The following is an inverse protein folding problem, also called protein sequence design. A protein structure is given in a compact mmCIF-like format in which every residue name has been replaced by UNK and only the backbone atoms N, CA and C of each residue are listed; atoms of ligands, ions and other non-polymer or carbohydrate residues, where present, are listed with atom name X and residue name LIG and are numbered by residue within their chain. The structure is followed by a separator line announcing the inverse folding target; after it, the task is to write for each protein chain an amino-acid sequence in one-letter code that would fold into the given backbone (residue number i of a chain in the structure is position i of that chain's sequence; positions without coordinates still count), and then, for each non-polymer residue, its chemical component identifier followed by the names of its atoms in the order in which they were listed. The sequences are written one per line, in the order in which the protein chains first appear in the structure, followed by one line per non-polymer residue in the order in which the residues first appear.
data_IF_536969597758
#
_entry.id   IF_536969597758
#
_cell.length_a   1.000
_cell.length_b   1.000
_cell.length_c   1.000
_cell.angle_alpha   90.00
_cell.angle_beta   90.00
_cell.angle_gamma   90.00
#
_symmetry.space_group_name_H-M   'P 1'
#
loop_
_entity.id
_entity.type
_entity.pdbx_description
1 polymer ?
#
# COMPACT_ATOMS: atom_id res chain seq x y z
N UNK A 1 -12.83 25.44 7.33
CA UNK A 1 -12.73 25.48 5.98
C UNK A 1 -11.22 25.93 5.67
N UNK A 2 -10.31 24.78 4.97
CA UNK A 2 -8.89 25.29 5.18
C UNK A 2 -8.30 26.14 4.29
N UNK A 3 -7.26 27.27 4.75
CA UNK A 3 -7.11 28.76 4.17
C UNK A 3 -6.28 28.36 3.11
N UNK A 4 -5.76 29.60 2.45
CA UNK A 4 -5.09 30.04 1.18
C UNK A 4 -4.25 28.62 0.77
N UNK A 5 -3.54 27.50 1.77
CA UNK A 5 -2.73 27.08 1.55
C UNK A 5 -3.03 24.99 1.67
N UNK A 6 -4.34 25.02 0.54
CA UNK A 6 -5.23 23.83 0.35
C UNK A 6 -4.57 22.52 0.75
N UNK A 7 -3.38 22.54 -0.32
CA UNK A 7 -2.78 21.63 -0.75
C UNK A 7 -1.66 21.30 0.90
N UNK A 8 -1.05 22.30 1.05
CA UNK A 8 0.08 21.98 2.16
C UNK A 8 -1.09 21.87 3.59
N UNK A 9 -1.83 22.33 3.74
CA UNK A 9 -2.84 22.04 4.63
C UNK A 9 -3.57 20.41 4.74
N UNK A 10 -3.57 20.12 3.61
CA UNK A 10 -3.87 18.61 3.13
C UNK A 10 -2.59 17.74 3.78
N UNK A 11 -1.60 18.33 3.20
CA UNK A 11 -0.38 16.96 3.33
C UNK A 11 -0.17 17.49 4.94
N UNK A 12 -0.16 17.89 5.47
CA UNK A 12 0.11 18.44 6.83
C UNK A 12 -0.88 17.41 7.76
N UNK A 13 -2.00 17.62 7.08
CA UNK A 13 -3.53 16.45 7.72
C UNK A 13 -2.87 14.99 7.34
N UNK A 14 -2.31 14.47 6.61
CA UNK A 14 -1.44 13.24 6.13
C UNK A 14 -0.77 12.93 6.70
N UNK A 15 0.49 13.47 7.07
CA UNK A 15 1.43 13.49 7.71
C UNK A 15 1.65 13.59 9.25
N UNK A 16 0.31 13.84 9.51
CA UNK A 16 -0.39 13.73 11.51
C UNK A 16 0.52 15.33 11.76
N UNK A 17 1.17 16.09 10.92
CA UNK A 17 1.29 17.37 11.45
C UNK A 17 0.01 18.36 11.88
N UNK A 18 -0.91 18.07 11.12
CA UNK A 18 -2.19 19.14 11.73
C UNK A 18 -3.16 17.40 12.26
N UNK A 19 -3.69 18.00 13.23
CA UNK A 19 -4.67 17.26 14.08
C UNK A 19 -5.60 18.21 14.53
N UNK A 20 -5.85 19.22 14.29
CA UNK A 20 -6.92 20.11 14.87
C UNK A 20 -7.33 21.18 13.86
N UNK A 21 -8.61 21.63 13.90
CA UNK A 21 -9.10 23.08 12.83
C UNK A 21 -9.61 23.68 13.68
N UNK A 22 -9.81 25.13 13.47
CA UNK A 22 -11.03 26.02 14.13
C UNK A 22 -11.89 26.36 13.05
N UNK A 23 -13.05 26.74 13.21
CA UNK A 23 -13.82 28.19 12.56
C UNK A 23 -14.75 28.87 13.51
N UNK A 24 -15.16 29.66 13.30
CA UNK A 24 -15.45 31.03 13.97
C UNK A 24 -17.12 30.36 14.00
N UNK A 25 -17.78 30.61 15.46
CA UNK A 25 -19.06 29.79 15.69
C UNK A 25 -20.12 30.39 14.98
N UNK A 26 -20.51 32.40 15.38
CA UNK A 26 -21.22 32.55 14.27
C UNK A 26 -21.57 32.44 12.77
N UNK A 27 -20.80 31.91 12.24
CA UNK A 27 -21.20 31.51 10.70
C UNK A 27 -21.81 30.36 10.55
N UNK A 28 -22.07 29.60 11.55
CA UNK A 28 -22.52 28.23 11.57
C UNK A 28 -24.17 28.99 11.59
N UNK A 29 -24.07 29.75 12.65
CA UNK A 29 -25.68 30.45 12.85
C UNK A 29 -26.36 30.77 11.58
N UNK A 30 -25.32 31.79 10.99
CA UNK A 30 -25.56 32.71 9.86
C UNK A 30 -26.25 31.59 8.32
N UNK A 31 -25.20 30.70 8.22
CA UNK A 31 -25.30 29.81 7.13
C UNK A 31 -26.46 28.76 7.34
N UNK A 32 -26.80 28.62 8.61
CA UNK A 32 -27.87 27.47 9.28
C UNK A 32 -27.38 26.13 8.97
N UNK A 33 -25.94 26.15 9.60
CA UNK A 33 -25.08 24.71 9.57
C UNK A 33 -24.73 24.12 10.94
N UNK A 34 -25.20 22.63 10.89
CA UNK A 34 -24.67 22.02 12.09
C UNK A 34 -23.30 22.80 12.81
N UNK A 35 -23.30 22.39 14.09
CA UNK A 35 -21.79 22.57 14.06
C UNK A 35 -21.20 20.98 14.25
N UNK A 36 -19.98 20.81 14.01
CA UNK A 36 -19.41 19.39 14.09
C UNK A 36 -20.10 18.82 15.31
N UNK A 37 -19.44 17.44 15.15
CA UNK A 37 -20.10 16.18 16.35
C UNK A 37 -18.85 15.70 16.28
N UNK A 38 -18.82 15.09 17.45
CA UNK A 38 -17.57 13.98 17.78
C UNK A 38 -18.19 12.53 16.95
N UNK A 39 -17.69 11.63 16.69
CA UNK A 39 -17.44 10.78 15.49
C UNK A 39 -17.91 11.13 14.28
N UNK A 40 -18.09 12.08 13.82
CA UNK A 40 -17.97 12.95 12.66
C UNK A 40 -17.12 12.46 11.62
N UNK A 41 -17.49 11.75 10.55
CA UNK A 41 -16.52 11.93 9.48
C UNK A 41 -16.34 12.67 8.43
N UNK A 42 -15.74 13.68 8.01
CA UNK A 42 -14.81 14.71 7.06
C UNK A 42 -14.21 13.78 6.11
N UNK A 43 -14.35 14.74 4.54
CA UNK A 43 -13.46 13.98 3.47
C UNK A 43 -12.36 15.48 3.28
N UNK A 44 -11.26 15.40 3.36
CA UNK A 44 -10.10 16.51 3.40
C UNK A 44 -10.17 16.25 1.38
N UNK A 45 -10.19 18.02 1.06
CA UNK A 45 -10.03 17.78 -0.68
C UNK A 45 -8.59 18.92 -0.73
N UNK A 46 -7.74 18.62 -2.02
CA UNK A 46 -7.02 19.09 -2.47
C UNK A 46 -7.92 20.37 -3.08
N UNK A 47 -6.70 21.57 -3.89
CA UNK A 47 -7.02 22.51 -4.66
C UNK A 47 -7.91 22.39 -5.72
N UNK A 48 -7.53 20.97 -6.07
CA UNK A 48 -8.94 20.62 -7.38
C UNK A 48 -10.14 19.93 -7.10
N UNK A 49 -10.07 20.13 -5.85
CA UNK A 49 -11.55 19.36 -5.14
C UNK A 49 -11.64 17.75 -5.27
N UNK A 50 -10.08 17.00 -5.31
CA UNK A 50 -10.35 15.90 -5.17
C UNK A 50 -10.11 15.62 -4.00
N UNK A 51 -10.72 14.46 -3.29
CA UNK A 51 -10.34 14.00 -2.15
C UNK A 51 -8.94 13.31 -2.40
N UNK A 52 -8.58 13.23 -0.92
CA UNK A 52 -7.09 13.07 -0.82
C UNK A 52 -7.08 12.58 0.80
N UNK A 53 -7.91 13.09 1.51
CA UNK A 53 -7.99 11.95 2.88
C UNK A 53 -9.53 11.83 3.57
N UNK A 54 -9.49 10.93 4.09
CA UNK A 54 -10.73 11.04 5.76
C UNK A 54 -10.24 10.85 6.81
N UNK A 55 -10.55 12.00 7.64
CA UNK A 55 -10.85 12.05 9.38
C UNK A 55 -11.84 12.23 10.32
N UNK A 56 -11.44 11.84 11.04
CA UNK A 56 -12.84 11.36 12.43
C UNK A 56 -12.61 12.48 13.11
N UNK A 57 -13.79 13.00 13.66
CA UNK A 57 -13.68 14.57 14.73
C UNK A 57 -13.90 13.57 15.96
N UNK A 58 -12.63 13.92 16.79
CA UNK A 58 -12.80 13.15 18.06
C UNK A 58 -12.85 13.97 19.58
N UNK A 59 -13.17 15.24 19.18
CA UNK A 59 -13.31 16.60 20.04
C UNK A 59 -13.77 17.79 19.41
N UNK A 60 -14.70 18.44 20.25
CA UNK A 60 -15.47 19.87 19.77
C UNK A 60 -15.54 20.64 21.25
N UNK A 61 -14.62 21.87 21.16
CA UNK A 61 -14.69 22.22 22.01
C UNK A 61 -15.50 23.85 21.40
N UNK A 62 -15.93 25.07 21.93
CA UNK A 62 -16.49 26.20 21.81
C UNK A 62 -15.81 27.15 22.60
N UNK A 63 -15.05 27.78 22.09
CA UNK A 63 -13.37 28.48 23.23
C UNK A 63 -13.45 30.19 22.49
N UNK A 64 -13.76 31.23 23.12
CA UNK A 64 -12.97 32.61 22.89
C UNK A 64 -11.85 32.53 22.20
N UNK A 65 -11.60 33.63 21.13
CA UNK A 65 -9.84 33.04 20.22
C UNK A 65 -9.03 33.31 21.15
N UNK A 66 -9.28 34.49 21.92
CA UNK A 66 -8.31 34.97 22.85
C UNK A 66 -7.51 33.78 24.54
N UNK A 67 -8.61 32.62 24.27
CA UNK A 67 -8.26 31.65 25.11
C UNK A 67 -8.13 29.96 24.69
N UNK A 68 -7.89 30.33 23.09
CA UNK A 68 -6.94 29.23 22.80
C UNK A 68 -5.77 28.76 23.48
N UNK A 69 -5.46 27.96 23.70
CA UNK A 69 -3.83 27.10 24.05
C UNK A 69 -2.92 26.99 23.24
N UNK A 70 -1.45 27.04 23.86
CA UNK A 70 -0.27 26.70 22.74
C UNK A 70 -0.41 25.71 22.46
N UNK A 71 -0.99 24.69 23.13
CA UNK A 71 -1.24 23.16 22.66
C UNK A 71 -2.04 23.11 21.39
N UNK A 72 -3.01 23.64 21.43
CA UNK A 72 -4.72 23.62 20.84
C UNK A 72 -3.59 24.24 19.38
N UNK A 73 -2.79 25.38 18.87
CA UNK A 73 -2.26 25.99 18.47
C UNK A 73 -1.38 25.04 17.43
N UNK A 74 -0.46 24.26 18.02
CA UNK A 74 0.31 23.43 17.32
C UNK A 74 -0.29 22.45 17.17
N UNK A 75 -0.87 21.85 17.72
CA UNK A 75 -1.66 20.92 16.51
C UNK A 75 -2.63 21.42 15.58
N UNK A 76 -2.82 22.63 15.60
CA UNK A 76 -3.30 23.02 13.77
C UNK A 76 -2.23 22.97 13.03
N UNK A 77 -1.09 22.80 13.34
CA UNK A 77 -0.01 22.61 12.25
C UNK A 77 0.92 24.07 11.98
N UNK A 78 0.88 25.32 12.64
CA UNK A 78 1.16 26.94 12.40
C UNK A 78 2.58 26.75 13.31
N UNK A 79 3.26 26.19 13.75
CA UNK A 79 4.23 25.83 14.28
C UNK A 79 4.90 26.84 15.86
N UNK A 80 3.91 27.94 15.63
CA UNK A 80 3.50 28.47 17.44
C UNK A 80 2.61 29.24 17.66
N UNK A 81 2.35 29.62 18.55
CA UNK A 81 0.88 30.39 18.99
C UNK A 81 0.82 31.83 18.46
N UNK A 82 2.11 32.36 18.79
CA UNK A 82 2.09 33.52 17.95
C UNK A 82 1.93 33.37 16.03
N UNK A 83 2.68 32.80 15.74
CA UNK A 83 2.35 32.81 14.14
C UNK A 83 0.62 32.44 14.18
N UNK A 84 0.32 31.17 14.72
CA UNK A 84 -1.44 31.05 14.41
C UNK A 84 -2.12 31.94 14.77
N UNK A 85 -2.09 33.09 15.71
CA UNK A 85 -2.55 34.22 16.31
C UNK A 85 -3.02 34.80 15.16
N UNK A 86 -1.28 35.40 14.49
CA UNK A 86 -1.56 36.25 13.46
C UNK A 86 -2.45 35.35 11.63
N UNK A 87 -2.02 34.77 11.37
CA UNK A 87 -2.52 33.65 10.55
C UNK A 87 -4.31 33.91 10.57
N UNK A 88 -4.85 33.71 12.20
CA UNK A 88 -6.21 33.06 12.44
C UNK A 88 -7.10 34.76 12.43
N UNK A 89 -6.05 35.87 13.20
CA UNK A 89 -7.01 37.29 13.32
C UNK A 89 -7.16 37.33 11.85
N UNK A 90 -6.09 37.57 10.64
CA UNK A 90 -6.40 37.94 9.23
C UNK A 90 -6.99 36.98 8.57
N UNK A 91 -7.18 35.47 8.82
CA UNK A 91 -8.33 35.31 8.02
C UNK A 91 -9.51 35.40 8.87
N UNK A 92 -10.01 35.43 10.19
CA UNK A 92 -11.27 35.52 10.66
C UNK A 92 -11.44 37.02 10.69
N UNK A 93 -10.67 38.16 10.09
CA UNK A 93 -10.87 39.62 10.06
C UNK A 93 -11.76 39.73 8.78
N UNK A 94 -10.88 38.77 7.90
CA UNK A 94 -11.54 38.74 6.28
C UNK A 94 -13.13 38.21 6.08
N UNK A 95 -13.22 37.05 6.85
CA UNK A 95 -14.67 36.15 6.63
C UNK A 95 -15.62 36.95 7.35
N UNK A 96 -15.06 36.93 8.76
CA UNK A 96 -16.37 38.15 9.29
C UNK A 96 -16.86 39.15 8.10
N UNK A 97 -15.76 40.09 7.59
CA UNK A 97 -15.92 41.27 7.07
C UNK A 97 -16.73 40.62 5.49
N UNK A 98 -17.19 39.47 5.17
CA UNK A 98 -17.69 39.09 4.33
C UNK A 98 -19.18 39.31 4.78
N UNK A 99 -19.48 38.81 5.67
CA UNK A 99 -20.57 39.21 6.56
C UNK A 99 -20.98 40.13 7.34
N UNK A 100 -20.41 40.89 7.01
CA UNK A 100 -20.54 42.75 7.62
C UNK A 100 -20.11 42.59 9.10
N UNK A 101 -19.74 41.52 9.75
CA UNK A 101 -19.46 41.19 11.01
C UNK A 101 -17.90 42.11 11.52
N UNK A 102 -17.73 42.76 12.72
CA UNK A 102 -16.43 43.28 12.99
C UNK A 102 -15.84 41.56 13.96
N UNK A 103 -14.04 41.73 13.59
CA UNK A 103 -13.54 40.76 14.39
C UNK A 103 -13.48 41.44 15.76
N UNK A 104 -13.34 40.38 16.93
CA UNK A 104 -12.67 41.40 17.96
C UNK A 104 -12.17 39.74 18.87
N UNK A 105 -11.16 39.36 19.81
CA UNK A 105 -10.86 38.64 19.95
C UNK A 105 -11.13 37.97 20.66
N UNK A 106 -12.22 38.13 21.25
CA UNK A 106 -13.08 37.11 22.25
C UNK A 106 -14.16 36.54 21.09
N UNK A 107 -14.03 36.20 19.61
CA UNK A 107 -14.71 35.85 19.24
C UNK A 107 -14.97 34.14 19.26
N UNK A 108 -15.98 34.11 19.44
CA UNK A 108 -16.24 32.09 20.13
C UNK A 108 -16.08 30.90 18.63
N UNK A 109 -14.44 30.52 19.14
CA UNK A 109 -14.01 29.34 17.91
C UNK A 109 -14.79 27.92 18.12
N UNK A 110 -15.06 27.23 17.22
CA UNK A 110 -15.12 26.03 17.08
C UNK A 110 -14.06 25.26 17.02
N UNK A 111 -13.78 24.50 18.02
CA UNK A 111 -12.60 24.11 18.06
C UNK A 111 -12.63 22.62 17.70
N UNK A 112 -11.86 21.98 16.99
CA UNK A 112 -12.27 20.52 16.52
C UNK A 112 -11.50 19.94 16.15
N UNK A 113 -10.55 18.49 16.96
CA UNK A 113 -9.58 17.89 16.87
C UNK A 113 -10.19 16.91 16.08
N UNK A 114 -9.31 16.09 15.82
CA UNK A 114 -9.64 14.83 14.18
C UNK A 114 -8.60 13.87 14.18
N UNK A 115 -8.74 12.66 14.10
CA UNK A 115 -7.74 11.48 13.70
C UNK A 115 -8.00 11.20 12.40
N UNK A 116 -6.30 11.26 11.50
CA UNK A 116 -6.54 10.48 10.25
C UNK A 116 -7.28 9.00 10.53
N UNK A 117 -8.36 8.73 9.19
CA UNK A 117 -8.55 7.41 9.72
C UNK A 117 -7.91 7.07 8.32
N UNK A 118 -8.13 7.49 6.90
CA UNK A 118 -7.98 6.72 5.58
C UNK A 118 -7.05 8.34 4.77
N UNK A 119 -6.02 7.12 3.84
CA UNK A 119 -5.35 8.29 2.63
C UNK A 119 -5.99 7.86 1.48
N UNK A 120 -5.95 8.90 0.56
CA UNK A 120 -6.13 8.11 -1.01
C UNK A 120 -4.87 7.95 -1.70
N UNK A 121 -4.87 6.48 -1.74
CA UNK A 121 -3.82 5.97 -2.17
C UNK A 121 -3.52 7.00 -3.95
N UNK A 122 -2.09 7.25 -3.76
CA UNK A 122 -1.73 8.08 -5.11
C UNK A 122 -1.34 6.88 -6.16
N UNK A 123 -2.14 6.99 -7.36
CA UNK A 123 -2.13 6.28 -8.45
C UNK A 123 -0.67 6.83 -8.75
N UNK A 124 0.51 5.76 -8.16
CA UNK A 124 1.85 5.68 -8.92
C UNK A 124 2.25 5.75 -9.99
N UNK A 125 2.55 5.95 -10.60
CA UNK A 125 3.27 5.88 -11.95
C UNK A 125 4.84 5.05 -12.10
N UNK A 126 4.29 3.85 -11.41
CA UNK A 126 5.06 2.66 -11.37
C UNK A 126 4.80 1.02 -11.15
N UNK A 127 5.90 0.38 -11.80
CA UNK A 127 5.21 -1.31 -11.16
C UNK A 127 5.13 -1.56 -9.91
N UNK A 128 4.16 -2.04 -9.88
CA UNK A 128 3.35 -2.64 -8.31
C UNK A 128 3.75 -4.11 -7.89
N UNK A 129 3.95 -4.73 -8.62
CA UNK A 129 4.26 -6.43 -8.93
C UNK A 129 4.71 -6.92 -9.65
N UNK A 130 5.19 -7.97 -10.24
CA UNK A 130 5.72 -9.15 -11.11
C UNK A 130 3.70 -9.40 -11.15
N UNK A 131 3.04 -9.40 -12.56
CA UNK A 131 1.26 -9.62 -12.77
C UNK A 131 1.95 -11.39 -13.25
N UNK A 132 2.20 -10.90 -14.24
CA UNK A 132 2.08 -12.83 -14.89
C UNK A 132 3.70 -12.88 -15.58
N UNK A 133 3.97 -14.05 -15.19
CA UNK A 133 5.04 -14.87 -15.76
C UNK A 133 4.74 -15.94 -16.99
N UNK A 134 5.36 -15.83 -17.81
CA UNK A 134 5.34 -16.80 -19.17
C UNK A 134 6.08 -18.03 -19.09
N UNK A 135 5.84 -19.78 -18.98
CA UNK A 135 6.33 -20.79 -19.06
C UNK A 135 5.94 -21.06 -20.34
N UNK A 136 7.39 -21.34 -21.35
CA UNK A 136 6.82 -22.18 -22.47
C UNK A 136 6.74 -23.66 -22.03
N UNK A 137 5.94 -24.61 -22.80
CA UNK A 137 5.42 -25.65 -22.39
C UNK A 137 5.00 -26.83 -23.65
N UNK A 138 5.81 -27.87 -23.78
CA UNK A 138 5.13 -28.90 -25.36
C UNK A 138 3.99 -28.76 -25.31
N UNK A 139 3.35 -29.19 -24.39
CA UNK A 139 1.86 -29.53 -24.23
C UNK A 139 0.92 -29.07 -23.14
N UNK A 140 0.08 -28.49 -23.43
CA UNK A 140 -0.61 -27.01 -22.55
C UNK A 140 -1.23 -28.20 -21.55
N UNK A 141 -2.10 -29.56 -22.03
CA UNK A 141 -2.87 -29.85 -20.77
C UNK A 141 -2.04 -30.76 -20.03
N UNK A 142 -1.17 -31.62 -20.64
CA UNK A 142 -0.41 -31.86 -19.28
C UNK A 142 0.50 -31.23 -18.54
N UNK A 143 0.94 -30.03 -19.25
CA UNK A 143 2.21 -29.26 -18.10
C UNK A 143 0.76 -29.13 -17.01
N UNK A 144 -0.08 -28.35 -17.33
CA UNK A 144 -1.47 -27.89 -16.71
C UNK A 144 -1.65 -28.92 -15.33
N UNK A 145 -1.87 -30.11 -15.87
CA UNK A 145 -2.52 -31.12 -14.60
C UNK A 145 -1.28 -31.45 -13.77
N UNK A 146 0.21 -31.33 -14.42
CA UNK A 146 1.31 -31.80 -13.65
C UNK A 146 1.53 -30.40 -12.66
N UNK A 147 1.13 -28.56 -12.95
CA UNK A 147 1.47 -28.11 -11.83
C UNK A 147 0.52 -28.13 -10.87
N UNK A 148 -0.72 -28.30 -11.24
CA UNK A 148 -1.77 -28.81 -9.98
C UNK A 148 -1.33 -29.57 -9.06
N UNK A 149 -1.26 -30.98 -9.92
CA UNK A 149 -1.34 -32.12 -9.18
C UNK A 149 0.23 -31.92 -8.75
N UNK A 150 0.80 -31.39 -8.79
CA UNK A 150 2.57 -31.43 -8.09
C UNK A 150 2.87 -30.51 -7.31
N UNK A 151 2.38 -29.39 -7.62
CA UNK A 151 2.57 -28.46 -7.04
C UNK A 151 1.53 -27.23 -6.25
N UNK A 152 0.46 -28.30 -6.28
CA UNK A 152 -1.31 -27.58 -6.01
C UNK A 152 -1.48 -26.23 -6.20
N UNK A 153 -1.18 -25.77 -7.99
CA UNK A 153 -1.69 -25.06 -8.80
C UNK A 153 -3.03 -24.62 -8.93
N UNK A 154 -3.59 -23.64 -8.91
CA UNK A 154 -4.94 -23.97 -9.11
C UNK A 154 -5.36 -23.06 -10.97
N UNK A 155 -5.73 -24.01 -11.64
CA UNK A 155 -5.82 -23.94 -12.78
C UNK A 155 -7.14 -22.58 -13.38
N UNK A 156 -7.01 -21.53 -13.54
CA UNK A 156 -8.17 -20.81 -13.84
C UNK A 156 -8.40 -20.38 -15.28
N UNK A 157 -7.91 -20.79 -16.49
CA UNK A 157 -8.07 -20.80 -17.63
C UNK A 157 -7.00 -21.69 -18.45
N UNK A 158 -7.76 -22.39 -19.76
CA UNK A 158 -6.69 -23.41 -20.15
C UNK A 158 -7.48 -23.11 -21.88
N UNK A 159 -6.75 -23.64 -23.33
CA UNK A 159 -7.42 -23.37 -24.38
C UNK A 159 -5.85 -24.50 -25.16
N UNK A 160 -6.01 -24.42 -26.56
CA UNK A 160 -4.98 -25.28 -26.82
C UNK A 160 -3.88 -24.72 -27.44
N UNK A 161 -3.43 -23.52 -26.79
CA UNK A 161 -2.48 -22.86 -27.15
C UNK A 161 -1.82 -22.09 -25.35
N UNK A 162 -2.63 -22.13 -24.54
CA UNK A 162 -2.20 -22.05 -23.69
C UNK A 162 -3.44 -22.48 -22.04
N UNK A 163 -2.30 -22.45 -21.00
CA UNK A 163 -2.87 -22.19 -19.44
C UNK A 163 -2.49 -21.36 -18.44
N UNK A 164 -3.75 -20.90 -17.61
CA UNK A 164 -3.32 -19.63 -16.81
C UNK A 164 -3.39 -20.57 -15.56
N UNK A 165 -2.26 -20.94 -14.78
CA UNK A 165 -2.08 -21.60 -13.52
C UNK A 165 -1.90 -20.00 -12.20
N UNK A 166 -2.60 -20.18 -11.09
CA UNK A 166 -2.04 -19.33 -10.14
C UNK A 166 -1.47 -20.28 -9.24
N UNK A 167 -0.69 -19.93 -8.53
CA UNK A 167 0.51 -20.10 -7.86
C UNK A 167 1.53 -19.70 -6.65
N UNK A 168 1.15 -19.67 -5.30
CA UNK A 168 1.92 -18.98 -4.14
C UNK A 168 1.89 -17.07 -5.10
N UNK A 169 0.68 -16.99 -4.85
CA UNK A 169 0.42 -15.39 -5.09
C UNK A 169 0.99 -14.75 -6.47
N UNK A 170 1.08 -15.62 -7.65
CA UNK A 170 1.66 -15.37 -8.54
C UNK A 170 0.92 -16.24 -9.81
N UNK A 171 0.32 -15.42 -10.83
CA UNK A 171 -0.19 -16.09 -12.23
C UNK A 171 1.14 -16.62 -13.25
N UNK A 172 0.84 -17.65 -13.77
CA UNK A 172 1.89 -18.60 -14.71
C UNK A 172 0.54 -18.82 -15.56
N UNK A 173 1.26 -18.39 -17.41
CA UNK A 173 0.79 -18.46 -18.45
C UNK A 173 1.99 -19.76 -18.48
N UNK A 174 1.40 -20.79 -18.86
CA UNK A 174 1.94 -21.64 -19.41
C UNK A 174 1.78 -22.40 -21.31
N UNK A 175 2.99 -21.80 -22.20
CA UNK A 175 1.88 -20.99 -23.48
C UNK A 175 3.09 -22.39 -24.29
N UNK A 176 2.14 -22.75 -25.09
CA UNK A 176 2.58 -24.05 -25.72
C UNK A 176 4.06 -23.25 -27.12
N UNK A 177 4.89 -24.26 -26.62
CA UNK A 177 6.48 -23.89 -27.14
C UNK A 177 6.85 -24.68 -28.55
N UNK A 178 8.19 -24.46 -29.47
CA UNK A 178 8.71 -25.71 -29.25
C UNK A 178 9.20 -26.75 -28.86
N UNK A 179 9.47 -28.01 -29.18
CA UNK A 179 9.88 -28.96 -28.29
C UNK A 179 11.11 -28.14 -27.65
N UNK A 180 11.88 -28.71 -26.35
CA UNK A 180 13.29 -28.27 -25.81
C UNK A 180 13.10 -26.65 -25.59
N UNK A 181 12.21 -25.74 -25.91
CA UNK A 181 12.14 -24.79 -25.65
C UNK A 181 12.26 -24.29 -24.01
N UNK A 182 12.80 -23.93 -22.97
CA UNK A 182 12.98 -23.53 -22.03
C UNK A 182 13.32 -22.04 -21.43
N UNK A 183 12.23 -22.17 -20.44
CA UNK A 183 12.95 -19.99 -19.98
C UNK A 183 14.06 -20.05 -19.15
N UNK A 184 15.43 -21.48 -19.09
CA UNK A 184 16.25 -21.30 -18.87
C UNK A 184 17.26 -20.57 -19.83
N UNK A 185 18.32 -20.10 -19.22
CA UNK A 185 19.67 -19.76 -20.50
C UNK A 185 21.18 -19.86 -19.90
N UNK A 186 22.12 -19.75 -20.61
CA UNK A 186 23.27 -19.86 -20.53
C UNK A 186 23.96 -18.72 -19.84
N UNK A 187 24.76 -18.87 -18.68
CA UNK A 187 25.84 -17.44 -18.00
C UNK A 187 26.92 -17.80 -19.25
N UNK A 188 27.55 -16.70 -19.11
CA UNK A 188 28.97 -16.74 -19.70
C UNK A 188 30.00 -17.68 -19.47
N UNK A 189 30.09 -18.58 -18.71
CA UNK A 189 30.82 -19.74 -18.48
C UNK A 189 30.09 -21.33 -18.88
N UNK A 190 28.61 -20.88 -19.69
CA UNK A 190 28.32 -22.27 -20.28
C UNK A 190 27.05 -22.88 -19.24
N UNK A 191 26.60 -22.07 -17.90
CA UNK A 191 26.38 -22.90 -17.10
C UNK A 191 24.74 -22.77 -17.08
N UNK A 192 23.69 -23.56 -17.38
CA UNK A 192 22.84 -23.48 -17.24
C UNK A 192 22.29 -22.40 -15.83
N UNK A 193 21.30 -21.43 -15.85
CA UNK A 193 20.34 -20.71 -15.20
C UNK A 193 18.86 -20.73 -15.04
N UNK A 194 18.33 -20.28 -13.96
CA UNK A 194 17.03 -20.18 -14.02
C UNK A 194 16.07 -18.48 -13.76
N UNK A 195 15.18 -17.50 -14.52
CA UNK A 195 14.97 -16.71 -13.78
C UNK A 195 13.99 -16.49 -12.80
N UNK A 196 13.69 -17.88 -12.19
CA UNK A 196 12.67 -17.61 -11.37
C UNK A 196 12.87 -18.74 -9.86
N UNK A 197 12.93 -17.83 -8.69
CA UNK A 197 12.79 -18.48 -7.48
C UNK A 197 11.80 -18.40 -6.26
N UNK A 198 11.00 -19.32 -5.98
CA UNK A 198 10.23 -19.70 -5.02
C UNK A 198 10.77 -19.19 -3.26
N UNK A 199 10.02 -18.70 -2.58
CA UNK A 199 10.43 -18.60 -1.10
C UNK A 199 9.93 -19.76 0.10
N UNK A 200 10.81 -20.25 0.75
CA UNK A 200 10.24 -21.25 1.55
C UNK A 200 10.28 -20.70 2.86
N UNK A 201 10.09 -20.63 4.44
CA UNK A 201 9.91 -20.22 5.20
C UNK A 201 11.26 -21.19 6.53
N UNK A 202 12.47 -20.94 6.07
CA UNK A 202 13.33 -21.73 6.55
C UNK A 202 13.83 -22.62 5.86
N UNK A 203 15.04 -23.37 6.63
CA UNK A 203 15.99 -24.25 6.24
C UNK A 203 14.94 -25.55 6.09
N UNK A 204 14.49 -25.81 7.41
CA UNK A 204 14.02 -26.84 7.75
C UNK A 204 12.31 -27.27 6.30
N UNK A 205 11.66 -26.34 6.27
CA UNK A 205 10.62 -26.32 5.35
C UNK A 205 11.37 -26.84 3.77
N UNK A 206 12.16 -25.86 3.42
CA UNK A 206 13.22 -26.07 2.75
C UNK A 206 13.47 -28.09 2.51
N UNK A 207 13.59 -28.51 3.36
CA UNK A 207 14.34 -30.15 3.31
C UNK A 207 13.02 -30.66 3.20
N UNK A 208 11.89 -30.51 3.89
CA UNK A 208 10.52 -31.01 3.63
C UNK A 208 10.15 -31.02 2.01
N UNK A 209 10.26 -29.79 1.88
CA UNK A 209 9.86 -29.64 0.17
C UNK A 209 10.60 -30.78 -0.72
N UNK A 210 11.62 -30.42 -0.71
CA UNK A 210 12.46 -31.34 -0.96
C UNK A 210 12.62 -32.83 -1.74
N UNK A 211 12.32 -33.66 -0.26
CA UNK A 211 11.94 -34.58 -0.05
C UNK A 211 10.93 -35.03 -0.41
N UNK A 212 9.61 -34.12 -0.58
CA UNK A 212 8.40 -34.12 -0.85
C UNK A 212 8.20 -34.00 -2.52
N UNK A 213 8.94 -33.51 -3.16
CA UNK A 213 9.31 -33.93 -4.69
C UNK A 213 10.02 -34.93 -5.06
N UNK A 214 10.70 -35.42 -4.46
CA UNK A 214 11.59 -36.29 -4.40
C UNK A 214 10.25 -37.62 -4.43
N UNK A 215 9.72 -37.83 -3.46
CA UNK A 215 8.25 -38.82 -3.51
C UNK A 215 7.41 -38.52 -4.28
N UNK A 216 6.83 -37.19 -5.06
CA UNK A 216 6.21 -37.25 -5.92
C UNK A 216 6.66 -37.10 -7.30
N UNK A 217 7.87 -37.77 -7.62
CA UNK A 217 8.73 -38.25 -8.78
C UNK A 217 8.75 -36.46 -9.32
N UNK A 218 8.89 -35.43 -8.89
CA UNK A 218 9.18 -34.03 -9.79
C UNK A 218 10.77 -34.01 -9.82
N UNK A 219 11.52 -33.54 -10.45
CA UNK A 219 13.21 -33.88 -10.61
C UNK A 219 13.83 -32.48 -9.71
N UNK A 220 14.32 -33.15 -9.02
CA UNK A 220 14.95 -32.03 -8.10
C UNK A 220 16.67 -31.88 -8.29
N UNK A 221 17.39 -31.01 -7.42
CA UNK A 221 18.91 -31.26 -7.54
C UNK A 221 19.34 -30.93 -6.17
N UNK A 222 20.69 -31.27 -5.77
CA UNK A 222 20.93 -30.91 -4.41
C UNK A 222 20.64 -29.61 -3.42
N UNK A 223 20.65 -29.87 -2.28
CA UNK A 223 20.43 -28.85 -1.43
C UNK A 223 21.90 -27.99 -1.61
N UNK A 224 21.92 -26.66 -1.81
CA UNK A 224 23.03 -25.93 -1.75
C UNK A 224 23.71 -24.87 -0.77
N UNK A 225 24.42 -24.52 -0.75
CA UNK A 225 25.25 -23.12 -0.02
C UNK A 225 25.87 -22.42 -1.10
N UNK A 226 25.22 -21.40 -1.76
CA UNK A 226 25.77 -20.71 -2.77
C UNK A 226 26.59 -19.57 -2.34
N UNK A 227 27.11 -19.24 -1.25
CA UNK A 227 27.78 -18.17 -0.48
C UNK A 227 27.14 -16.67 -0.04
N UNK A 228 25.51 -16.98 -0.46
CA UNK A 228 24.47 -15.81 0.61
C UNK A 228 23.72 -16.65 2.30
N UNK A 229 22.87 -15.87 2.21
CA UNK A 229 21.93 -16.29 3.37
C UNK A 229 20.76 -17.74 2.86
N UNK A 230 20.71 -18.33 3.96
CA UNK A 230 19.90 -19.37 3.54
C UNK A 230 20.65 -20.61 2.67
N UNK A 231 20.27 -21.50 2.34
CA UNK A 231 19.88 -22.97 1.65
C UNK A 231 19.13 -23.19 -0.28
N UNK A 232 19.74 -23.44 -0.95
CA UNK A 232 19.28 -23.54 -2.43
C UNK A 232 18.87 -24.71 -2.98
N UNK A 233 17.69 -24.75 -3.12
CA UNK A 233 17.42 -26.46 -4.47
C UNK A 233 17.02 -25.82 -5.63
N UNK A 234 17.04 -26.47 -6.75
CA UNK A 234 16.61 -26.56 -7.83
C UNK A 234 15.62 -27.93 -8.17
N UNK A 235 14.19 -27.04 -9.02
CA UNK A 235 13.58 -28.20 -9.33
C UNK A 235 13.14 -28.06 -11.23
N UNK A 236 12.55 -28.71 -11.76
CA UNK A 236 12.26 -29.13 -13.19
C UNK A 236 10.90 -29.37 -13.12
N UNK A 237 9.98 -28.91 -14.31
CA UNK A 237 8.98 -29.19 -14.74
C UNK A 237 9.22 -29.98 -15.24
N UNK A 238 8.03 -30.56 -16.38
CA UNK A 238 8.47 -31.29 -17.29
C UNK A 238 8.78 -31.40 -18.69
N UNK A 239 8.93 -29.56 -18.88
CA UNK A 239 9.43 -29.48 -19.80
C UNK A 239 11.09 -29.09 -20.12
N UNK A 240 11.41 -29.33 -18.16
CA UNK A 240 12.61 -28.55 -17.72
C UNK A 240 12.91 -27.41 -17.64
N UNK A 241 11.90 -27.00 -17.81
CA UNK A 241 11.98 -25.63 -17.23
C UNK A 241 12.46 -25.36 -15.64
N UNK A 242 13.59 -24.49 -15.42
CA UNK A 242 14.18 -24.93 -13.93
C UNK A 242 13.76 -23.91 -13.30
N UNK A 243 13.23 -23.80 -11.87
CA UNK A 243 13.04 -23.12 -10.41
C UNK A 243 13.76 -23.51 -9.44
N UNK A 244 13.95 -21.96 -8.99
CA UNK A 244 15.29 -22.09 -7.68
C UNK A 244 14.40 -22.02 -6.32
N UNK A 245 14.31 -23.35 -5.17
CA UNK A 245 13.77 -22.56 -3.97
C UNK A 245 15.11 -22.59 -3.15
N UNK A 246 14.32 -21.06 -2.34
CA UNK A 246 15.50 -20.17 -1.37
C UNK A 246 15.10 -20.45 0.24
N UNK A 247 15.34 -21.21 1.01
CA UNK A 247 14.98 -21.01 2.54
C UNK A 247 14.83 -19.92 3.49
N UNK A 248 14.79 -18.20 2.77
CA UNK A 248 14.82 -16.91 3.18
C UNK A 248 13.47 -16.16 2.48
N UNK A 249 12.97 -15.79 3.58
CA UNK A 249 11.89 -14.79 3.16
C UNK A 249 12.52 -13.28 3.05
N UNK A 250 11.86 -13.21 1.64
CA UNK A 250 11.91 -11.54 1.49
C UNK A 250 11.18 -10.38 2.81
N UNK A 251 12.25 -9.55 2.73
CA UNK A 251 11.89 -8.77 4.14
C UNK A 251 10.73 -8.10 4.18
N UNK A 252 9.85 -7.74 2.78
CA UNK A 252 8.30 -7.30 2.67
C UNK A 252 7.31 -8.73 2.95
N UNK A 253 7.68 -9.68 2.66
CA UNK A 253 6.85 -11.06 3.42
C UNK A 253 6.89 -11.20 3.95
N UNK A 254 7.61 -10.76 4.67
CA UNK A 254 7.94 -11.17 6.58
C UNK A 254 7.23 -9.88 7.37
N UNK A 255 6.73 -8.89 7.07
CA UNK A 255 6.49 -8.13 7.64
C UNK A 255 4.77 -7.81 7.63
N UNK A 256 4.04 -8.68 6.52
CA UNK A 256 2.80 -9.37 6.19
C UNK A 256 2.52 -10.30 6.86
N UNK A 257 3.30 -11.02 7.78
CA UNK A 257 3.03 -12.21 8.86
C UNK A 257 2.95 -11.69 10.12
N UNK A 258 3.57 -10.35 10.38
CA UNK A 258 3.13 -10.52 11.72
C UNK A 258 2.76 -9.23 12.35
#
# INVERSE_FOLDING_TARGET
MFGEAVDELAQAVIEGRKTATCSAHVLYELEKEPIPVVNEYSIILNSLNEPVAIIKTVDVSIIPMNEVTEEFALAEGDGSYRNWKEIHERYFKRELGKVGLKFTEDILLVCERFELVDVKQKSTNRLLRVGITYIPVSNVELAAEWYVEKLDAELSYRDEDKAIINLTDQSFFLVKAKESQTANFLDVYGNERFSLTFEVDGEEALKRIHEQFIKIDVSVGEIEKRGHAGVNFVFSDLDGNQFDVWSELSPSFNKDRN
#
